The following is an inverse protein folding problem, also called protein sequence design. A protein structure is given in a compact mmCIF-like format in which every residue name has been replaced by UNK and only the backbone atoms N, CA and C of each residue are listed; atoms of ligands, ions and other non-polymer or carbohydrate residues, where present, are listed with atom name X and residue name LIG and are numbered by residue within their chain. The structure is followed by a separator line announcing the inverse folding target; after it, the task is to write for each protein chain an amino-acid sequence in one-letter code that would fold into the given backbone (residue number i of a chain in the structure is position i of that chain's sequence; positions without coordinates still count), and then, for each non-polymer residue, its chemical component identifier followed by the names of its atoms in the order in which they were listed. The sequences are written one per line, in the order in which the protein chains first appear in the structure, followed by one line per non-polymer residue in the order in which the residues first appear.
data_IF_225234600973
#
_entry.id   IF_225234600973
#
_cell.length_a   1.000
_cell.length_b   1.000
_cell.length_c   1.000
_cell.angle_alpha   90.00
_cell.angle_beta   90.00
_cell.angle_gamma   90.00
#
_symmetry.space_group_name_H-M   'P 1'
#
loop_
_entity.id
_entity.type
_entity.pdbx_description
1 polymer ?
#
# COMPACT_ATOMS: atom_id res chain seq x y z
N UNK A 1 -12.61 4.34 -35.65
CA UNK A 1 -11.10 4.14 -35.16
C UNK A 1 -11.41 5.01 -33.60
N UNK A 2 -11.86 4.25 -32.44
CA UNK A 2 -12.10 4.74 -31.30
C UNK A 2 -10.64 4.91 -30.55
N UNK A 3 -10.28 5.44 -30.32
CA UNK A 3 -9.07 5.98 -29.57
C UNK A 3 -9.33 5.05 -27.91
N UNK A 4 -8.80 4.15 -28.35
CA UNK A 4 -9.17 3.36 -26.81
C UNK A 4 -7.65 4.15 -25.92
N UNK A 5 -9.01 4.66 -24.41
CA UNK A 5 -7.96 5.69 -23.39
C UNK A 5 -6.79 4.91 -23.14
N UNK A 6 -5.97 3.95 -23.43
CA UNK A 6 -4.88 3.13 -23.58
C UNK A 6 -3.74 3.65 -22.84
N UNK A 7 -3.32 4.73 -22.42
CA UNK A 7 -2.26 5.25 -22.29
C UNK A 7 -2.02 6.50 -21.07
N UNK A 8 -3.56 7.05 -20.39
CA UNK A 8 -3.44 8.25 -19.57
C UNK A 8 -3.12 8.16 -18.35
N UNK A 9 -2.00 8.14 -18.03
CA UNK A 9 -0.68 7.84 -16.79
C UNK A 9 -1.73 8.81 -15.66
N UNK A 10 -2.58 8.60 -15.22
CA UNK A 10 -2.81 9.24 -14.23
C UNK A 10 -2.13 9.77 -12.92
N UNK A 11 -1.36 10.86 -12.55
CA UNK A 11 -0.68 10.81 -11.20
C UNK A 11 -1.15 10.62 -10.09
N UNK A 12 -2.44 10.68 -10.07
CA UNK A 12 -3.33 10.57 -8.52
C UNK A 12 -3.15 8.96 -8.26
N UNK A 13 -3.40 7.92 -9.89
CA UNK A 13 -3.77 6.89 -9.15
C UNK A 13 -2.43 5.97 -8.70
N UNK A 14 -1.08 6.57 -9.72
CA UNK A 14 0.43 6.04 -9.29
C UNK A 14 0.40 6.54 -8.08
N UNK A 15 0.23 7.99 -7.42
CA UNK A 15 0.74 8.24 -5.79
C UNK A 15 -0.39 7.23 -5.08
N UNK A 16 -1.92 7.02 -4.97
CA UNK A 16 -2.34 6.11 -4.18
C UNK A 16 -1.72 4.76 -4.52
N UNK A 17 -1.02 4.10 -5.60
CA UNK A 17 -0.82 2.64 -5.49
C UNK A 17 0.92 2.80 -5.30
N UNK A 18 1.28 3.61 -4.93
CA UNK A 18 3.09 4.52 -4.62
C UNK A 18 3.06 4.10 -2.70
N UNK A 19 1.95 5.25 -2.20
CA UNK A 19 1.40 5.44 -0.76
C UNK A 19 0.86 4.13 -0.23
N UNK A 20 0.12 3.21 -1.16
CA UNK A 20 -0.56 2.17 -0.51
C UNK A 20 -1.97 2.47 -0.30
N UNK A 21 -2.64 3.41 -0.30
CA UNK A 21 -3.71 4.60 -0.52
C UNK A 21 -5.01 3.29 -0.95
N UNK A 22 -4.67 2.42 -2.26
CA UNK A 22 -6.00 1.50 -2.66
C UNK A 22 -5.53 0.22 -1.31
N UNK A 23 -4.79 0.08 -0.74
CA UNK A 23 -4.59 -1.21 0.48
C UNK A 23 -5.55 -0.92 1.10
N UNK A 24 -4.97 0.51 1.98
CA UNK A 24 -6.60 1.17 3.07
C UNK A 24 -7.73 1.26 2.63
N UNK A 25 -7.92 1.38 1.73
CA UNK A 25 -9.39 1.34 1.22
C UNK A 25 -9.43 0.24 0.99
N UNK A 26 -9.04 -1.08 0.73
CA UNK A 26 -9.66 -2.28 0.48
C UNK A 26 -9.89 -2.68 1.67
N UNK A 27 -8.79 -2.59 2.89
CA UNK A 27 -9.08 -3.01 4.31
C UNK A 27 -9.94 -2.55 4.47
N UNK A 28 -10.43 -1.32 4.83
CA UNK A 28 -11.63 -0.40 4.97
C UNK A 28 -12.93 -1.01 4.71
N UNK A 29 -13.05 -1.64 3.36
CA UNK A 29 -13.99 -2.11 2.86
C UNK A 29 -14.11 -3.43 2.77
N UNK A 30 -13.59 -4.42 3.15
CA UNK A 30 -13.32 -5.79 3.67
C UNK A 30 -13.48 -6.04 5.16
N UNK A 31 -13.12 -4.84 5.98
CA UNK A 31 -13.94 -4.91 7.80
C UNK A 31 -14.65 -4.64 7.55
N UNK A 32 -15.87 -4.14 7.00
CA UNK A 32 -17.24 -4.07 6.70
C UNK A 32 -18.12 -5.35 6.18
N UNK A 33 -17.49 -5.32 5.15
CA UNK A 33 -18.81 -6.27 4.30
C UNK A 33 -18.14 -8.01 4.55
N UNK A 34 -16.78 -7.87 4.48
CA UNK A 34 -16.25 -9.85 5.02
C UNK A 34 -15.09 -10.06 6.03
N UNK A 35 -15.19 -9.99 7.15
CA UNK A 35 -14.60 -9.61 8.14
C UNK A 35 -13.29 -11.00 8.54
N UNK A 36 -13.78 -11.93 7.83
CA UNK A 36 -13.34 -13.43 7.53
C UNK A 36 -12.22 -13.38 6.48
N UNK A 37 -12.48 -12.82 5.64
CA UNK A 37 -11.24 -12.64 4.91
C UNK A 37 -10.49 -11.53 5.43
N UNK A 38 -10.48 -10.50 5.54
CA UNK A 38 -9.80 -8.95 6.45
C UNK A 38 -8.92 -9.56 7.01
N UNK A 39 -9.21 -11.06 8.03
CA UNK A 39 -8.71 -11.37 9.46
C UNK A 39 -7.51 -12.32 8.26
N UNK A 40 -8.15 -13.13 7.30
CA UNK A 40 -7.32 -14.04 6.40
C UNK A 40 -6.00 -13.33 5.68
N UNK A 41 -6.54 -12.52 5.02
CA UNK A 41 -5.32 -11.41 4.25
C UNK A 41 -4.82 -10.55 4.67
N UNK A 42 -4.75 -10.34 6.14
CA UNK A 42 -4.61 -8.78 7.44
C UNK A 42 -3.87 -9.38 8.69
N UNK A 43 -3.83 -10.74 8.53
CA UNK A 43 -3.40 -11.41 9.72
C UNK A 43 -1.85 -11.39 10.29
N UNK A 44 -0.95 -10.70 9.79
CA UNK A 44 0.27 -9.55 10.06
C UNK A 44 -0.04 -8.31 9.76
N UNK A 45 -0.79 -7.82 9.70
CA UNK A 45 -1.11 -6.30 9.78
C UNK A 45 -1.78 -6.33 11.27
N UNK A 46 -2.94 -7.45 11.64
CA UNK A 46 -3.29 -7.17 12.43
C UNK A 46 -2.82 -7.89 13.96
N UNK A 47 -1.73 -8.42 13.44
CA UNK A 47 -0.62 -9.03 14.58
C UNK A 47 0.42 -7.90 14.61
N UNK A 48 0.42 -7.03 13.81
CA UNK A 48 1.30 -5.63 14.10
C UNK A 48 0.69 -4.35 14.53
N UNK A 49 -0.93 -4.68 14.70
CA UNK A 49 -1.50 -3.43 15.24
C UNK A 49 -1.74 -2.43 13.75
N UNK A 50 -1.33 -2.90 12.98
CA UNK A 50 -1.43 -1.85 11.62
C UNK A 50 -2.87 -1.55 10.97
N UNK A 51 -3.07 -0.19 10.80
CA UNK A 51 -5.18 -0.03 10.55
C UNK A 51 -4.75 0.13 8.96
N UNK A 52 -5.97 0.41 8.59
CA UNK A 52 -5.74 1.49 7.34
C UNK A 52 -5.60 2.91 7.16
N UNK A 53 -5.54 3.45 8.13
CA UNK A 53 -4.74 4.82 8.38
C UNK A 53 -3.37 4.84 8.56
N UNK A 54 -3.17 3.80 9.18
CA UNK A 54 -1.70 3.65 9.44
C UNK A 54 -0.84 3.13 7.94
N UNK A 55 -1.19 2.98 7.07
CA UNK A 55 -0.53 2.25 5.96
C UNK A 55 -0.26 3.71 5.52
N UNK A 56 -0.92 4.61 4.67
CA UNK A 56 -0.38 5.51 4.00
C UNK A 56 1.09 6.31 5.21
N UNK A 57 1.04 6.30 6.65
CA UNK A 57 1.88 6.81 6.76
C UNK A 57 3.45 6.08 6.88
N UNK A 58 2.85 4.57 6.99
CA UNK A 58 4.12 3.95 7.29
C UNK A 58 4.55 3.38 5.56
N UNK A 59 4.15 3.83 4.45
CA UNK A 59 4.56 3.75 3.11
C UNK A 59 5.22 5.07 3.33
N UNK A 60 5.17 6.15 3.67
CA UNK A 60 6.10 7.59 3.54
C UNK A 60 7.42 7.47 4.59
N UNK A 61 7.04 6.81 5.55
CA UNK A 61 8.36 6.36 6.68
C UNK A 61 8.99 5.73 5.95
N UNK A 62 8.85 4.70 5.26
CA UNK A 62 9.53 3.49 4.73
C UNK A 62 10.16 4.50 3.52
N UNK A 63 9.87 5.01 2.19
CA UNK A 63 10.34 5.64 1.62
C UNK A 63 11.32 6.88 2.07
N UNK A 64 11.23 7.76 3.23
CA UNK A 64 12.11 8.66 3.46
C UNK A 64 13.05 7.94 4.55
N UNK A 65 12.39 6.47 5.09
CA UNK A 65 14.12 5.78 5.90
C UNK A 65 15.01 5.24 4.45
N UNK A 66 14.35 4.92 3.53
CA UNK A 66 15.28 4.43 2.13
C UNK A 66 16.32 6.01 1.91
N UNK A 67 15.42 6.81 1.58
CA UNK A 67 16.12 7.84 1.29
C UNK A 67 17.28 8.53 2.39
N UNK A 68 17.04 8.39 3.18
CA UNK A 68 18.15 8.65 4.23
C UNK A 68 19.60 7.43 4.18
N UNK A 69 18.71 6.20 4.23
CA UNK A 69 19.87 5.41 4.25
C UNK A 69 19.75 4.71 2.90
N UNK A 70 20.37 5.29 2.01
CA UNK A 70 20.85 5.08 0.80
C UNK A 70 21.98 3.68 0.83
N UNK A 71 22.16 3.28 2.04
CA UNK A 71 23.31 1.84 2.04
C UNK A 71 22.84 1.08 1.60
N UNK A 72 22.86 0.54 -0.01
CA UNK A 72 22.22 -0.63 -0.11
C UNK A 72 23.44 -1.88 0.84
N UNK A 73 22.50 -2.61 1.48
CA UNK A 73 22.65 -3.74 2.53
C UNK A 73 22.97 -4.60 1.33
N UNK A 74 24.00 -4.88 1.33
CA UNK A 74 24.02 -6.31 0.15
C UNK A 74 23.57 -7.54 1.01
N UNK A 75 22.80 -7.73 0.48
CA UNK A 75 22.29 -9.30 1.16
C UNK A 75 23.26 -10.52 1.20
N UNK A 76 23.44 -10.39 2.62
CA UNK A 76 24.64 -11.57 3.05
C UNK A 76 23.72 -13.18 2.68
N UNK A 77 24.15 -13.61 1.72
CA UNK A 77 23.28 -14.99 0.91
C UNK A 77 24.44 -16.07 1.81
#
# INVERSE_FOLDING_TARGET
MRIEESEQLNPEVHHKYICGVHVAVYMRTSMEDELAKYQFHFSEYIKKGIKADDIEALYKKVHATIQVDLTIKESKK
#
